data_IF_851323167726
#
_entry.id   IF_851323167726
#
_cell.length_a   1.000
_cell.length_b   1.000
_cell.length_c   1.000
_cell.angle_alpha   90.00
_cell.angle_beta   90.00
_cell.angle_gamma   90.00
#
_symmetry.space_group_name_H-M   'P 1'
#
loop_
_entity.id
_entity.type
_entity.pdbx_description
1 polymer ?
#
# COMPACT_ATOMS: atom_id res chain seq x y z
N UNK A 1 29.67 -8.72 -13.81
CA UNK A 1 30.35 -9.44 -13.04
C UNK A 1 31.68 -10.20 -12.79
N UNK A 2 32.34 -9.86 -14.19
CA UNK A 2 33.94 -10.51 -14.40
C UNK A 2 34.36 -9.24 -13.66
N UNK A 3 34.39 -7.94 -13.65
CA UNK A 3 34.95 -6.50 -13.47
C UNK A 3 34.77 -6.38 -11.97
N UNK A 4 33.71 -6.17 -11.23
CA UNK A 4 33.39 -5.96 -10.03
C UNK A 4 31.84 -7.15 -9.94
N UNK A 5 32.09 -8.33 -9.07
CA UNK A 5 31.06 -9.36 -8.71
C UNK A 5 29.86 -8.72 -7.88
N UNK A 6 30.53 -8.05 -6.58
CA UNK A 6 29.23 -7.13 -5.95
C UNK A 6 28.48 -6.26 -6.35
N UNK A 7 28.86 -5.61 -7.46
CA UNK A 7 27.40 -4.41 -8.24
C UNK A 7 26.27 -4.99 -8.27
N UNK A 8 25.22 -4.17 -7.61
CA UNK A 8 24.17 -4.26 -8.01
C UNK A 8 23.86 -3.98 -9.60
N UNK A 9 23.25 -5.08 -10.19
CA UNK A 9 22.57 -4.92 -11.62
C UNK A 9 21.37 -4.35 -12.08
N UNK A 10 20.88 -3.40 -12.38
CA UNK A 10 19.44 -3.32 -12.54
C UNK A 10 19.13 -3.49 -14.23
N UNK A 11 18.86 -3.69 -14.83
CA UNK A 11 18.19 -4.31 -16.35
C UNK A 11 16.98 -3.50 -16.74
N UNK A 12 16.75 -3.20 -17.70
CA UNK A 12 15.37 -2.89 -18.37
C UNK A 12 15.20 -4.00 -19.15
N UNK A 13 13.84 -4.53 -19.40
CA UNK A 13 13.33 -4.77 -20.56
C UNK A 13 11.97 -4.31 -21.38
N UNK A 14 11.29 -4.53 -22.47
CA UNK A 14 10.63 -4.29 -22.62
C UNK A 14 9.27 -5.16 -23.51
N UNK A 15 10.30 -6.27 -23.46
CA UNK A 15 9.68 -7.80 -23.48
C UNK A 15 9.63 -8.97 -21.85
N UNK A 16 8.50 -9.07 -21.66
CA UNK A 16 8.36 -10.31 -20.10
C UNK A 16 9.32 -11.05 -20.61
N UNK A 17 9.17 -11.95 -21.53
CA UNK A 17 10.30 -12.64 -21.92
C UNK A 17 11.70 -13.06 -21.89
N UNK A 18 12.01 -11.73 -21.89
CA UNK A 18 13.07 -11.36 -21.70
C UNK A 18 14.14 -10.99 -20.77
N UNK A 19 12.85 -11.09 -19.86
CA UNK A 19 13.78 -10.29 -18.07
C UNK A 19 14.23 -11.63 -17.36
N UNK A 20 14.33 -13.23 -17.64
CA UNK A 20 14.38 -14.75 -17.42
C UNK A 20 15.99 -14.59 -18.06
N UNK A 21 15.97 -13.87 -18.83
CA UNK A 21 17.64 -13.87 -19.77
C UNK A 21 18.27 -13.22 -19.37
N UNK A 22 17.72 -12.17 -18.77
CA UNK A 22 18.59 -10.77 -17.80
C UNK A 22 19.25 -11.30 -17.26
N UNK A 23 18.01 -11.59 -15.88
CA UNK A 23 18.53 -12.67 -15.12
C UNK A 23 19.76 -13.71 -14.95
N UNK A 24 19.64 -14.25 -15.91
CA UNK A 24 20.44 -15.59 -16.59
C UNK A 24 21.87 -14.77 -16.76
N UNK A 25 21.80 -13.58 -17.07
CA UNK A 25 23.06 -12.87 -17.86
C UNK A 25 23.49 -12.19 -16.44
N UNK A 26 23.02 -12.19 -15.16
CA UNK A 26 23.55 -11.67 -14.00
C UNK A 26 22.91 -10.24 -14.24
N UNK A 27 21.82 -9.94 -14.30
CA UNK A 27 20.91 -9.04 -13.38
C UNK A 27 20.67 -9.04 -12.25
N UNK A 28 20.43 -8.59 -11.05
CA UNK A 28 19.71 -8.76 -9.53
C UNK A 28 18.32 -8.41 -9.69
N UNK A 29 18.30 -7.22 -10.42
CA UNK A 29 16.75 -6.65 -10.94
C UNK A 29 16.25 -6.83 -12.39
N UNK A 30 15.06 -6.92 -13.20
CA UNK A 30 14.97 -6.52 -13.95
C UNK A 30 13.53 -5.97 -13.95
N UNK A 31 13.80 -4.50 -14.62
CA UNK A 31 12.15 -4.22 -14.76
C UNK A 31 11.88 -3.83 -16.37
N UNK A 32 10.77 -4.02 -16.68
CA UNK A 32 9.61 -3.51 -17.64
C UNK A 32 8.68 -2.19 -17.19
N UNK A 33 8.96 -1.09 -17.88
CA UNK A 33 8.86 0.00 -17.67
C UNK A 33 6.84 0.02 -18.37
N UNK A 34 6.85 -0.70 -19.27
CA UNK A 34 5.69 -1.08 -20.00
C UNK A 34 4.28 -1.53 -19.11
N UNK A 35 4.73 -2.65 -18.40
CA UNK A 35 3.80 -3.51 -17.27
C UNK A 35 3.53 -2.81 -16.17
N UNK A 36 4.74 -2.17 -15.67
CA UNK A 36 4.50 -1.50 -14.68
C UNK A 36 3.79 -0.34 -14.38
N UNK A 37 3.98 0.36 -15.60
CA UNK A 37 3.27 1.81 -16.05
C UNK A 37 1.40 1.36 -16.58
N UNK A 38 1.95 0.37 -17.17
CA UNK A 38 -0.15 -0.31 -17.12
C UNK A 38 -0.60 -0.95 -16.04
N UNK A 39 -0.14 -1.64 -15.01
CA UNK A 39 -0.68 -1.85 -13.85
C UNK A 39 -0.91 -0.72 -13.17
N UNK A 40 0.10 0.47 -12.97
CA UNK A 40 -0.14 1.72 -12.17
C UNK A 40 -1.42 2.08 -12.80
N UNK A 41 -1.45 2.41 -14.62
CA UNK A 41 -2.82 3.10 -15.00
C UNK A 41 -3.91 2.03 -14.59
N UNK A 42 -4.12 0.75 -14.41
CA UNK A 42 -5.19 0.09 -14.02
C UNK A 42 -5.38 0.22 -13.08
N UNK A 43 -4.51 0.46 -11.82
CA UNK A 43 -4.82 0.47 -10.23
C UNK A 43 -5.64 1.88 -10.35
N UNK A 44 -5.09 2.90 -11.08
CA UNK A 44 -5.32 4.58 -10.74
C UNK A 44 -7.33 4.01 -11.16
N UNK A 45 -7.23 3.67 -12.44
CA UNK A 45 -9.07 3.31 -13.14
C UNK A 45 -9.85 2.29 -11.85
N UNK A 46 -9.17 1.54 -11.64
CA UNK A 46 -9.87 0.50 -10.62
C UNK A 46 -10.16 1.15 -9.28
N UNK A 47 -9.61 1.93 -9.05
CA UNK A 47 -9.49 2.48 -7.36
C UNK A 47 -9.03 3.79 -7.71
N UNK A 48 -10.21 4.67 -8.24
CA UNK A 48 -9.74 6.25 -8.29
C UNK A 48 -9.97 7.21 -6.89
N UNK A 49 -10.33 6.29 -5.50
CA UNK A 49 -9.95 6.85 -4.07
C UNK A 49 -8.74 6.42 -3.74
N UNK A 50 -8.09 5.72 -4.84
CA UNK A 50 -6.66 5.70 -3.36
C UNK A 50 -5.68 6.24 -4.41
N UNK A 51 -5.24 7.50 -4.53
CA UNK A 51 -4.34 8.46 -5.00
C UNK A 51 -2.76 7.80 -4.54
N UNK A 52 -2.45 7.20 -3.47
CA UNK A 52 -1.21 7.28 -2.74
C UNK A 52 -0.81 5.75 -2.03
N UNK A 53 -1.37 4.38 -2.81
CA UNK A 53 -0.98 3.26 -1.79
C UNK A 53 0.40 2.92 -2.43
N UNK A 54 0.81 2.46 -1.62
CA UNK A 54 2.20 2.19 -1.51
C UNK A 54 2.53 0.36 -1.23
N UNK A 55 2.12 0.05 -2.06
CA UNK A 55 2.50 -2.19 -2.20
C UNK A 55 4.15 -1.92 -1.84
N UNK A 56 4.26 -2.68 -0.43
CA UNK A 56 5.39 -3.04 0.09
C UNK A 56 5.47 -4.77 -0.55
N UNK A 57 6.41 -5.00 -2.00
CA UNK A 57 6.17 -6.49 -1.98
C UNK A 57 7.39 -6.79 -1.65
N UNK A 58 7.61 -7.61 -1.18
CA UNK A 58 9.03 -8.66 -0.28
C UNK A 58 9.17 -9.29 -1.36
N UNK A 59 10.52 -9.26 -1.96
CA UNK A 59 11.35 -9.84 -2.33
C UNK A 59 11.46 -11.22 -2.38
N UNK A 60 11.72 -11.58 -1.06
CA UNK A 60 11.75 -13.26 -0.58
C UNK A 60 10.47 -13.53 -0.37
N UNK A 61 10.15 -14.99 -1.05
CA UNK A 61 8.96 -16.00 -1.33
C UNK A 61 8.13 -16.33 -0.83
N UNK A 62 7.90 -15.34 0.05
CA UNK A 62 6.16 -15.56 1.03
C UNK A 62 5.37 -14.18 0.55
N UNK A 63 4.67 -14.01 -0.42
CA UNK A 63 3.86 -13.14 -0.92
C UNK A 63 3.35 -12.20 0.58
N UNK A 64 4.16 -11.87 0.98
CA UNK A 64 3.65 -10.65 1.97
C UNK A 64 3.30 -9.67 1.43
N UNK A 65 1.34 -9.64 0.46
CA UNK A 65 0.95 -8.12 -0.01
C UNK A 65 0.34 -7.36 1.06
N UNK A 66 1.43 -6.74 1.40
CA UNK A 66 1.32 -5.29 2.31
C UNK A 66 0.85 -4.20 1.40
N UNK A 67 -0.46 -3.47 2.02
CA UNK A 67 -0.53 -1.98 1.45
C UNK A 67 -0.91 -0.99 2.92
N UNK A 68 -0.97 -0.08 2.10
CA UNK A 68 -0.52 1.11 3.04
C UNK A 68 -1.82 1.87 2.45
N UNK A 69 -3.16 2.08 2.76
CA UNK A 69 -3.76 2.86 1.85
C UNK A 69 -3.97 4.23 2.94
N UNK A 70 -4.35 5.22 2.21
CA UNK A 70 -5.13 6.81 2.69
C UNK A 70 -5.77 6.94 2.54
N UNK A 71 -7.35 7.09 3.92
CA UNK A 71 -8.68 7.20 3.71
C UNK A 71 -9.23 8.52 4.75
N UNK A 72 -9.82 9.54 4.05
CA UNK A 72 -10.30 10.23 4.57
C UNK A 72 -11.39 9.52 5.65
N UNK A 73 -11.84 10.21 7.16
CA UNK A 73 -12.37 9.89 7.71
C UNK A 73 -13.76 10.23 7.23
N UNK A 74 -13.94 11.35 6.99
CA UNK A 74 -15.04 12.03 6.10
C UNK A 74 -15.88 11.19 5.67
N UNK A 75 -15.24 10.14 4.95
CA UNK A 75 -15.83 8.79 4.13
C UNK A 75 -16.39 7.51 5.07
N UNK A 76 -16.06 7.61 6.27
CA UNK A 76 -15.88 6.62 7.10
C UNK A 76 -16.59 7.03 8.39
N UNK A 77 -17.79 7.43 8.43
CA UNK A 77 -19.10 7.81 9.49
C UNK A 77 -19.09 7.06 10.67
N UNK A 78 -19.24 5.84 10.44
CA UNK A 78 -18.88 4.72 11.86
C UNK A 78 -18.02 4.97 12.34
N UNK A 79 -16.91 5.82 12.01
CA UNK A 79 -15.71 6.09 12.92
C UNK A 79 -15.28 6.86 13.43
N UNK A 80 -16.26 7.79 13.16
CA UNK A 80 -16.37 9.50 13.70
C UNK A 80 -16.05 9.59 15.30
N UNK A 81 -15.55 9.95 16.07
CA UNK A 81 -15.69 10.37 17.70
C UNK A 81 -15.00 8.65 18.26
N UNK A 82 -14.54 8.02 17.53
CA UNK A 82 -14.77 6.36 18.00
C UNK A 82 -12.66 6.27 18.35
N UNK A 83 -12.19 5.84 19.21
CA UNK A 83 -11.34 5.49 19.92
C UNK A 83 -10.39 4.31 18.47
N UNK A 84 -9.42 4.18 18.66
CA UNK A 84 -8.89 3.45 17.67
C UNK A 84 -8.86 2.03 18.30
N UNK A 85 -8.93 2.00 19.67
CA UNK A 85 -9.08 0.92 20.39
C UNK A 85 -10.13 0.63 20.37
N UNK A 86 -11.17 0.95 19.85
CA UNK A 86 -12.72 0.94 19.86
C UNK A 86 -13.15 0.82 18.78
N UNK A 87 -12.43 1.31 17.50
CA UNK A 87 -12.46 1.00 15.98
C UNK A 87 -12.82 -0.53 15.41
N UNK A 88 -12.30 -1.32 16.26
CA UNK A 88 -12.30 -2.78 15.73
C UNK A 88 -11.75 -3.31 14.17
N UNK A 89 -10.79 -2.22 13.72
CA UNK A 89 -10.19 -2.49 12.48
C UNK A 89 -9.27 -3.61 12.56
N UNK A 90 -8.51 -4.13 13.59
CA UNK A 90 -8.00 -4.75 13.92
C UNK A 90 -8.48 -6.10 14.36
N UNK A 91 -9.54 -6.57 14.74
CA UNK A 91 -10.02 -7.22 15.07
C UNK A 91 -11.00 -8.07 14.17
N UNK A 92 -11.98 -7.17 13.17
CA UNK A 92 -12.33 -7.14 12.12
C UNK A 92 -12.11 -7.43 10.81
N UNK A 93 -10.95 -6.76 10.63
CA UNK A 93 -10.37 -6.42 9.66
C UNK A 93 -8.75 -6.58 9.29
N UNK A 94 -8.13 -7.03 10.69
CA UNK A 94 -6.56 -7.46 10.26
C UNK A 94 -6.10 -6.14 9.88
N UNK A 95 -6.27 -5.44 10.32
CA UNK A 95 -5.73 -3.58 9.48
C UNK A 95 -5.56 -2.89 11.14
N UNK A 96 -4.49 -1.92 10.61
CA UNK A 96 -3.56 -1.37 11.66
C UNK A 96 -3.37 0.41 11.16
N UNK A 97 -4.55 1.40 11.77
CA UNK A 97 -3.78 2.80 12.00
C UNK A 97 -2.26 2.73 12.00
N UNK A 98 -1.78 3.28 11.11
CA UNK A 98 -0.29 3.78 11.01
C UNK A 98 0.38 4.89 11.31
N UNK A 99 -0.69 5.55 11.23
CA UNK A 99 -0.59 7.37 11.32
C UNK A 99 -1.89 7.71 11.31
N UNK A 100 -2.24 9.04 11.03
CA UNK A 100 -3.40 10.07 11.17
C UNK A 100 -3.02 11.32 10.81
N UNK A 101 -3.54 12.15 9.65
CA UNK A 101 -3.07 13.45 8.99
C UNK A 101 -3.89 14.75 9.49
N UNK A 102 -3.78 15.42 9.89
CA UNK A 102 -5.34 16.43 10.10
C UNK A 102 -5.48 17.49 8.96
N UNK A 103 -6.40 17.99 8.79
CA UNK A 103 -6.53 18.94 7.82
C UNK A 103 -5.54 20.35 7.45
N UNK A 104 -4.42 20.36 8.71
CA UNK A 104 -2.82 21.50 8.80
C UNK A 104 -2.40 20.59 7.87
N UNK A 105 -2.22 18.85 7.79
CA UNK A 105 -1.03 18.55 7.61
C UNK A 105 -0.40 17.74 8.47
N UNK A 106 -0.45 17.98 10.05
CA UNK A 106 0.21 17.61 10.50
C UNK A 106 0.06 16.32 10.81
N UNK A 107 0.97 14.95 10.90
CA UNK A 107 1.42 13.88 10.72
C UNK A 107 1.49 13.54 12.79
N UNK A 108 0.49 12.53 12.95
CA UNK A 108 0.67 11.50 14.09
C UNK A 108 0.88 10.19 13.79
N UNK A 109 2.30 9.48 13.55
CA UNK A 109 2.81 8.47 13.45
C UNK A 109 2.65 7.34 14.39
N UNK A 110 2.23 6.30 14.65
CA UNK A 110 2.07 5.44 15.10
C UNK A 110 0.93 6.01 16.76
N UNK A 111 -0.49 6.18 16.55
CA UNK A 111 -1.09 7.15 17.11
C UNK A 111 -1.63 5.87 18.28
N UNK A 112 -1.56 6.38 19.84
CA UNK A 112 -1.99 5.75 20.73
C UNK A 112 -3.01 5.35 20.56
N UNK A 113 -3.22 4.19 20.74
CA UNK A 113 -5.02 3.33 21.20
C UNK A 113 -6.20 4.21 21.72
N UNK A 114 -5.84 4.98 22.55
CA UNK A 114 -7.15 5.70 22.55
C UNK A 114 -7.04 7.41 22.21
N UNK A 115 -6.44 7.46 21.04
CA UNK A 115 -6.82 8.51 19.98
C UNK A 115 -7.76 8.44 19.59
N UNK A 116 -8.35 9.52 19.56
CA UNK A 116 -9.85 9.73 19.05
C UNK A 116 -10.07 10.61 17.51
N UNK A 117 -10.73 9.59 16.43
CA UNK A 117 -10.65 9.83 15.40
C UNK A 117 -11.71 10.74 14.89
N UNK A 118 -11.10 11.82 14.38
CA UNK A 118 -12.07 13.16 13.79
C UNK A 118 -12.45 12.99 12.41
N UNK A 119 -13.56 13.46 12.31
CA UNK A 119 -13.99 13.81 10.61
C UNK A 119 -13.01 14.11 9.48
N UNK A 120 -12.57 15.22 10.49
CA UNK A 120 -11.46 16.45 9.70
C UNK A 120 -10.24 15.48 8.91
N UNK A 121 -10.36 14.30 9.77
CA UNK A 121 -8.67 13.88 9.27
C UNK A 121 -8.54 12.65 8.67
N UNK A 122 -7.30 12.40 7.75
CA UNK A 122 -7.25 10.98 7.19
C UNK A 122 -6.64 10.45 7.65
N UNK A 123 -7.00 8.92 7.98
CA UNK A 123 -6.35 7.56 8.35
C UNK A 123 -5.49 7.13 7.10
N UNK A 124 -4.49 6.43 7.98
CA UNK A 124 -3.07 5.77 6.99
C UNK A 124 -3.39 4.44 7.70
N UNK A 125 -3.92 3.24 6.78
CA UNK A 125 -4.32 1.84 7.47
C UNK A 125 -3.31 0.52 6.69
N UNK A 126 -2.45 -0.19 7.36
CA UNK A 126 -1.58 -0.88 6.86
C UNK A 126 -2.15 -2.48 7.30
N UNK A 127 -2.45 -3.25 5.39
CA UNK A 127 -2.79 -4.48 6.11
C UNK A 127 -2.72 -5.46 4.81
N UNK A 128 -3.21 -6.28 4.40
CA UNK A 128 -3.18 -7.36 3.53
C UNK A 128 -4.01 -6.37 2.34
N UNK A 129 -3.84 -6.37 0.82
CA UNK A 129 -5.16 -5.71 0.06
C UNK A 129 -6.54 -7.20 0.11
N UNK A 130 -6.44 -8.11 0.75
CA UNK A 130 -7.54 -8.89 0.79
C UNK A 130 -8.64 -8.20 1.72
N UNK A 131 -8.40 -8.33 2.59
CA UNK A 131 -8.73 -6.99 4.10
C UNK A 131 -9.01 -6.17 3.62
N UNK A 132 -7.79 -5.03 3.44
CA UNK A 132 -8.32 -3.92 2.86
C UNK A 132 -9.43 -3.66 1.33
N UNK A 133 -9.59 -4.16 0.96
CA UNK A 133 -10.46 -4.40 -0.20
C UNK A 133 -12.07 -4.99 0.19
N UNK A 134 -12.09 -5.86 1.42
CA UNK A 134 -13.27 -6.46 2.63
C UNK A 134 -13.73 -5.04 3.13
N UNK A 135 -12.53 -3.99 3.79
CA UNK A 135 -12.87 -3.07 4.25
C UNK A 135 -13.52 -1.98 3.73
N UNK A 136 -12.98 -1.71 2.63
CA UNK A 136 -13.32 -0.70 1.84
C UNK A 136 -14.22 -0.91 1.14
N UNK A 137 -14.85 -2.17 0.66
CA UNK A 137 -16.12 -2.57 0.28
C UNK A 137 -17.41 -2.18 0.84
N UNK A 138 -17.04 -2.76 2.37
CA UNK A 138 -18.32 -2.54 3.79
C UNK A 138 -18.62 -1.16 3.80
N UNK A 139 -17.43 -0.54 3.91
CA UNK A 139 -17.28 1.17 4.94
C UNK A 139 -17.27 2.03 3.90
N UNK A 140 -16.46 1.93 2.67
CA UNK A 140 -16.68 2.93 1.68
C UNK A 140 -18.28 3.03 0.66
N UNK A 141 -19.17 3.55 0.93
CA UNK A 141 -20.43 3.71 0.19
C UNK A 141 -19.71 4.39 -1.70
N UNK A 142 -19.59 3.71 -1.84
CA UNK A 142 -19.50 3.92 -3.43
C UNK A 142 -20.54 4.44 -4.12
#
# INVERSE_FOLDING_TARGET
>A
RTLNPSVFLLSRCSKEVNASKLKRAGADKVVNPYTAGGHRIAEMLLSPLIEDSVSIVSPSHQNIDLSVDEIALSKLSAYHNTMIKESKLREDYNLIIVGIVDENGQSIINPAPDTVLLNNQTIMILGDKTNMGKFKKENLKL
#
